data_IF_921811328366
#
_entry.id   IF_921811328366
#
_cell.length_a   1.000
_cell.length_b   1.000
_cell.length_c   1.000
_cell.angle_alpha   90.00
_cell.angle_beta   90.00
_cell.angle_gamma   90.00
#
_symmetry.space_group_name_H-M   'P 1'
#
loop_
_entity.id
_entity.type
_entity.pdbx_description
1 polymer ?
#
# COMPACT_ATOMS: atom_id res chain seq x y z
N UNK A 1 2.54 -1.98 -11.87
CA UNK A 1 2.15 -0.64 -12.84
C UNK A 1 2.23 0.34 -12.36
N UNK A 2 2.46 1.23 -13.41
CA UNK A 2 2.30 2.80 -13.25
C UNK A 2 1.59 3.41 -14.51
N UNK A 3 0.08 2.07 -14.44
CA UNK A 3 -1.34 3.27 -15.64
C UNK A 3 -1.53 4.67 -14.46
N UNK A 4 -1.66 5.39 -15.33
CA UNK A 4 -1.91 7.02 -15.06
C UNK A 4 -3.41 7.43 -15.72
N UNK A 5 -4.71 7.06 -14.73
CA UNK A 5 -6.01 7.44 -14.78
C UNK A 5 -6.26 8.71 -15.54
N UNK A 6 -6.84 9.26 -16.43
CA UNK A 6 -6.94 10.68 -16.57
C UNK A 6 -8.56 10.54 -16.67
N UNK A 7 -9.12 12.01 -16.48
CA UNK A 7 -10.66 12.38 -16.97
C UNK A 7 -10.33 13.35 -18.31
N UNK A 8 -11.35 12.85 -19.33
CA UNK A 8 -11.36 13.47 -20.60
C UNK A 8 -12.43 13.72 -20.79
N UNK A 9 -12.98 14.41 -21.88
CA UNK A 9 -13.86 14.55 -22.74
C UNK A 9 -14.12 14.08 -24.55
N UNK A 10 -14.87 13.54 -24.69
CA UNK A 10 -15.08 13.39 -26.11
C UNK A 10 -14.99 14.44 -27.03
N UNK A 11 -14.73 14.43 -28.52
CA UNK A 11 -14.42 15.42 -29.11
C UNK A 11 -16.14 15.63 -29.33
N UNK A 12 -16.56 17.01 -29.70
CA UNK A 12 -17.82 17.31 -29.97
C UNK A 12 -18.68 16.73 -30.74
N UNK A 13 -17.78 16.22 -31.95
CA UNK A 13 -18.58 15.95 -32.83
C UNK A 13 -19.26 14.18 -32.53
N UNK A 14 -19.10 13.69 -31.23
CA UNK A 14 -19.09 12.13 -30.97
C UNK A 14 -19.68 12.36 -29.71
N UNK A 15 -19.71 13.61 -28.62
CA UNK A 15 -20.28 13.57 -27.74
C UNK A 15 -20.25 15.46 -27.44
N UNK A 16 -21.33 15.66 -27.75
CA UNK A 16 -22.07 17.07 -27.59
C UNK A 16 -22.45 17.79 -26.25
N UNK A 17 -22.85 16.73 -25.40
CA UNK A 17 -23.14 17.26 -23.82
C UNK A 17 -21.45 16.89 -22.83
N UNK A 18 -20.68 16.60 -23.55
CA UNK A 18 -19.39 16.97 -23.01
C UNK A 18 -18.79 16.62 -21.87
N UNK A 19 -19.63 15.43 -21.73
CA UNK A 19 -19.48 14.35 -20.34
C UNK A 19 -18.27 13.79 -20.26
N UNK A 20 -17.41 14.11 -19.04
CA UNK A 20 -16.47 14.02 -18.36
C UNK A 20 -16.21 12.52 -18.48
N UNK A 21 -15.67 11.77 -18.90
CA UNK A 21 -15.30 9.83 -18.82
C UNK A 21 -14.40 10.15 -17.78
N UNK A 22 -13.71 9.12 -17.16
CA UNK A 22 -12.57 8.01 -16.63
C UNK A 22 -11.76 7.18 -17.55
N UNK A 23 -10.67 7.13 -17.76
CA UNK A 23 -10.02 6.65 -18.41
C UNK A 23 -8.65 6.38 -18.72
N UNK A 24 -8.38 5.49 -19.52
CA UNK A 24 -6.67 5.46 -19.59
C UNK A 24 -6.44 6.15 -21.24
N UNK A 25 -5.39 6.27 -21.45
CA UNK A 25 -4.72 6.93 -22.85
C UNK A 25 -3.87 5.66 -23.61
N UNK A 26 -4.44 5.23 -24.42
CA UNK A 26 -3.40 4.38 -24.99
C UNK A 26 -2.14 4.08 -25.55
N UNK A 27 -1.97 5.46 -25.90
CA UNK A 27 -0.42 5.60 -26.02
C UNK A 27 0.55 5.51 -24.73
N UNK A 28 0.32 5.84 -23.66
CA UNK A 28 0.49 6.00 -22.31
C UNK A 28 0.50 4.60 -22.00
N UNK A 29 -0.49 3.71 -22.16
CA UNK A 29 -0.34 2.43 -21.46
C UNK A 29 0.50 1.43 -22.28
N UNK A 30 0.68 1.74 -23.41
CA UNK A 30 1.44 1.01 -23.95
C UNK A 30 3.21 1.17 -23.70
N UNK A 31 3.32 2.44 -22.80
CA UNK A 31 4.67 2.34 -22.80
C UNK A 31 5.25 1.77 -21.16
N UNK A 32 4.02 1.69 -20.53
CA UNK A 32 3.80 0.36 -19.58
C UNK A 32 3.58 -1.07 -19.37
N UNK A 33 2.73 -1.17 -20.72
CA UNK A 33 2.21 -2.71 -20.87
C UNK A 33 1.74 -2.60 -22.31
N UNK A 34 3.21 -3.04 -23.44
CA UNK A 34 2.08 -3.06 -24.27
C UNK A 34 1.16 -4.01 -24.62
N UNK A 35 0.37 -5.11 -24.24
CA UNK A 35 -0.43 -6.60 -23.70
C UNK A 35 -1.46 -5.80 -23.73
N UNK A 36 -1.77 -4.86 -23.09
CA UNK A 36 -2.94 -4.10 -22.32
C UNK A 36 -3.29 -3.19 -23.38
N UNK A 37 -3.10 -3.22 -24.88
CA UNK A 37 -3.55 -2.03 -25.78
C UNK A 37 -3.70 -3.35 -27.09
N UNK A 38 -4.47 -3.09 -27.67
CA UNK A 38 -5.05 -3.39 -29.07
C UNK A 38 -4.75 -2.36 -29.89
N UNK A 39 -4.18 -2.59 -31.12
CA UNK A 39 -3.62 -2.13 -31.96
C UNK A 39 -4.05 -2.05 -33.17
N UNK A 40 -4.27 -1.25 -34.05
CA UNK A 40 -5.14 -1.13 -35.40
C UNK A 40 -4.45 -1.67 -36.53
N UNK A 41 -4.81 -1.49 -38.10
CA UNK A 41 -4.27 -2.06 -38.74
C UNK A 41 -2.60 -1.16 -39.43
N UNK A 42 -2.15 -0.43 -39.01
CA UNK A 42 -1.18 0.26 -39.26
C UNK A 42 -0.22 -0.28 -37.77
N UNK A 43 -0.50 -1.50 -36.96
CA UNK A 43 0.40 -1.35 -35.48
C UNK A 43 0.12 -0.21 -34.59
N UNK A 44 -0.57 0.52 -34.92
CA UNK A 44 -0.89 1.93 -33.78
C UNK A 44 -1.77 1.85 -32.39
N UNK A 45 -1.22 2.06 -31.43
CA UNK A 45 -2.40 2.11 -30.14
C UNK A 45 -3.68 2.37 -30.44
N UNK A 46 -4.36 1.82 -30.87
CA UNK A 46 -5.81 1.91 -30.87
C UNK A 46 -7.00 2.48 -29.48
N UNK A 47 -6.97 1.36 -28.72
CA UNK A 47 -7.72 1.27 -27.77
C UNK A 47 -7.41 0.48 -26.49
N UNK A 48 -7.89 0.52 -25.63
CA UNK A 48 -7.08 -0.23 -24.17
C UNK A 48 -7.95 -1.26 -23.65
N UNK A 49 -7.27 -2.42 -23.79
CA UNK A 49 -8.27 -3.65 -23.72
C UNK A 49 -8.20 -3.96 -21.90
N UNK A 50 -9.33 -2.74 -21.82
CA UNK A 50 -9.89 -3.00 -20.37
C UNK A 50 -9.99 -4.30 -19.27
N UNK A 51 -10.33 -5.13 -20.27
CA UNK A 51 -11.34 -6.57 -19.56
C UNK A 51 -9.43 -7.56 -19.15
N UNK A 52 -8.46 -7.16 -19.54
CA UNK A 52 -6.87 -7.25 -19.67
C UNK A 52 -6.89 -6.52 -18.36
N UNK A 53 -6.85 -5.24 -18.39
CA UNK A 53 -6.56 -4.74 -17.59
C UNK A 53 -7.82 -4.83 -16.33
N UNK A 54 -8.74 -5.04 -16.28
CA UNK A 54 -9.58 -4.82 -14.93
C UNK A 54 -9.59 -6.86 -14.47
N UNK A 55 -8.77 -7.86 -15.59
CA UNK A 55 -8.82 -8.79 -14.44
C UNK A 55 -6.99 -8.66 -13.85
N UNK A 56 -6.16 -8.46 -14.44
CA UNK A 56 -5.18 -7.69 -13.92
C UNK A 56 -4.96 -7.03 -12.60
N UNK A 57 -5.78 -5.71 -12.50
CA UNK A 57 -5.99 -5.15 -11.62
C UNK A 57 -6.97 -5.83 -10.18
N UNK A 58 -8.23 -6.42 -10.45
CA UNK A 58 -8.29 -7.83 -9.37
C UNK A 58 -7.35 -8.53 -9.20
N UNK A 59 -6.72 -9.14 -9.53
CA UNK A 59 -4.90 -9.52 -9.02
C UNK A 59 -3.67 -8.70 -8.24
N UNK A 60 -3.74 -7.79 -8.63
CA UNK A 60 -3.35 -6.74 -7.57
C UNK A 60 -3.86 -6.34 -6.36
N UNK A 61 -5.41 -5.93 -6.76
CA UNK A 61 -6.00 -5.74 -5.45
C UNK A 61 -5.58 -6.93 -4.40
N UNK A 62 -6.01 -8.10 -4.72
CA UNK A 62 -6.33 -9.38 -3.98
C UNK A 62 -4.99 -9.54 -3.46
N UNK A 63 -3.43 -9.54 -4.13
CA UNK A 63 -1.99 -8.87 -3.89
C UNK A 63 -2.02 -8.28 -2.71
N UNK A 64 -2.43 -6.54 -2.66
CA UNK A 64 -2.44 -5.48 -1.74
C UNK A 64 -2.97 -5.94 -0.66
N UNK A 65 -4.58 -6.73 -0.39
CA UNK A 65 -5.17 -7.32 0.35
C UNK A 65 -4.50 -7.95 1.32
N UNK A 66 -3.92 -8.94 0.71
CA UNK A 66 -3.16 -9.58 1.33
C UNK A 66 -2.02 -9.68 2.52
N UNK A 67 -0.87 -8.48 1.66
CA UNK A 67 -0.39 -7.53 1.87
C UNK A 67 -0.79 -6.80 3.52
N UNK A 68 -2.18 -6.46 3.73
CA UNK A 68 -2.65 -5.89 4.36
C UNK A 68 -2.35 -6.21 5.41
N UNK A 69 -3.22 -7.72 5.32
CA UNK A 69 -3.11 -8.93 6.48
C UNK A 69 -2.44 -8.59 6.92
N UNK A 70 -1.17 -9.32 6.62
CA UNK A 70 0.08 -9.51 6.93
C UNK A 70 0.77 -8.20 7.94
N UNK A 71 0.66 -6.98 7.14
CA UNK A 71 0.94 -5.69 7.58
C UNK A 71 0.37 -5.89 9.38
N UNK A 72 -0.66 -5.68 9.38
CA UNK A 72 -2.27 -5.97 10.50
C UNK A 72 -1.51 -6.99 11.33
N UNK A 73 -1.51 -8.52 11.04
CA UNK A 73 -0.20 -9.50 11.84
C UNK A 73 0.81 -8.80 12.65
N UNK A 74 1.61 -8.44 11.45
CA UNK A 74 2.72 -7.88 12.49
C UNK A 74 2.35 -6.58 13.46
N UNK A 75 1.57 -5.78 13.02
CA UNK A 75 1.44 -4.74 14.18
C UNK A 75 1.15 -5.37 15.18
N UNK A 76 0.18 -6.12 14.97
CA UNK A 76 -0.30 -6.72 16.36
C UNK A 76 0.32 -7.52 17.26
N UNK A 77 1.38 -8.32 16.57
CA UNK A 77 2.70 -8.81 17.50
C UNK A 77 3.71 -7.84 17.70
N UNK A 78 3.87 -6.83 16.89
CA UNK A 78 4.91 -5.74 17.57
C UNK A 78 4.12 -5.17 18.66
N UNK A 79 2.65 -4.88 18.92
CA UNK A 79 2.41 -3.90 19.91
C UNK A 79 2.18 -5.35 21.22
N UNK A 80 1.58 -6.10 20.88
CA UNK A 80 2.47 -7.06 22.14
C UNK A 80 3.63 -7.21 23.01
N UNK A 81 4.98 -7.16 21.70
CA UNK A 81 6.15 -7.15 22.13
C UNK A 81 6.68 -5.80 22.99
N UNK A 82 6.21 -4.72 22.15
CA UNK A 82 5.89 -3.16 23.30
C UNK A 82 5.24 -3.22 24.32
N UNK A 83 4.56 -4.00 24.71
CA UNK A 83 4.11 -4.02 25.96
C UNK A 83 4.68 -4.60 27.08
N UNK A 84 4.73 -6.20 26.75
CA UNK A 84 5.91 -6.39 27.48
C UNK A 84 7.29 -6.28 27.96
N UNK A 85 7.80 -5.46 26.77
CA UNK A 85 9.04 -4.81 27.17
C UNK A 85 8.51 -3.30 27.97
N UNK A 86 7.26 -2.51 27.88
CA UNK A 86 7.13 -1.78 28.95
C UNK A 86 7.18 -2.36 30.38
N UNK A 87 6.48 -3.01 30.44
CA UNK A 87 6.30 -4.08 31.61
C UNK A 87 7.74 -4.24 32.22
N UNK A 88 8.81 -4.85 31.65
CA UNK A 88 10.37 -5.04 31.76
C UNK A 88 10.93 -4.02 32.62
N UNK A 89 10.72 -3.00 31.75
CA UNK A 89 11.42 -1.57 32.03
C UNK A 89 10.66 -0.87 33.28
N UNK A 90 9.62 -1.02 33.32
CA UNK A 90 8.55 -0.71 34.70
C UNK A 90 9.14 -1.65 35.79
N UNK A 91 9.55 -3.18 35.78
CA UNK A 91 9.87 -3.91 36.64
C UNK A 91 11.37 -3.54 37.31
N UNK A 92 12.41 -3.30 36.20
CA UNK A 92 13.94 -2.91 36.63
C UNK A 92 13.97 -1.47 36.99
N UNK A 93 12.70 -0.46 37.10
CA UNK A 93 12.78 0.53 37.26
C UNK A 93 12.42 0.67 38.77
N UNK A 94 11.32 -0.03 39.06
CA UNK A 94 10.84 -0.41 41.10
C UNK A 94 12.31 -1.05 41.26
N UNK A 95 12.76 -1.71 40.44
CA UNK A 95 13.77 -2.46 41.48
C UNK A 95 15.13 -1.74 41.80
N UNK A 96 15.50 -1.33 40.67
CA UNK A 96 16.30 -0.18 41.33
C UNK A 96 16.59 1.16 42.26
N UNK A 97 14.77 1.77 42.86
CA UNK A 97 14.48 2.66 43.48
C UNK A 97 14.33 1.89 44.64
N UNK A 98 14.14 0.57 44.55
CA UNK A 98 13.67 -0.31 45.95
C UNK A 98 15.42 -0.52 46.50
N UNK A 99 16.30 -0.58 45.41
CA UNK A 99 17.81 -1.04 45.64
C UNK A 99 18.83 0.28 46.48
N UNK A 100 18.04 1.38 45.98
CA UNK A 100 19.02 2.75 46.24
C UNK A 100 18.20 3.00 47.58
N UNK A 101 16.98 2.61 48.12
CA UNK A 101 16.30 3.01 49.37
C UNK A 101 16.55 1.54 50.66
N UNK A 102 17.34 0.65 50.04
CA UNK A 102 17.97 0.05 51.44
C UNK A 102 19.07 0.23 51.83
N UNK A 103 19.09 0.58 53.29
CA UNK A 103 20.21 1.07 54.08
C UNK A 103 21.54 0.43 53.30
N UNK A 104 22.54 0.63 52.58
CA UNK A 104 23.81 -0.40 52.69
C UNK A 104 24.02 0.03 53.80
N UNK A 105 24.10 -1.26 54.60
CA UNK A 105 24.69 -1.78 55.71
C UNK A 105 26.09 -1.99 55.14
N UNK A 106 26.95 -1.11 55.38
CA UNK A 106 28.89 -1.22 55.37
C UNK A 106 29.11 -1.90 56.46
N UNK A 107 28.55 -2.85 56.53
CA UNK A 107 29.92 -3.81 57.56
C UNK A 107 31.33 -4.00 57.50
N UNK A 108 32.31 -2.36 57.83
CA UNK A 108 32.85 -2.27 58.20
C UNK A 108 33.79 -3.34 59.83
N UNK A 109 34.76 -3.83 59.09
CA UNK A 109 35.50 -4.27 60.24
C UNK A 109 36.09 -3.62 60.69
#
# INVERSE_FOLDING_TARGET
>A
LALQPVTFCYKQELDPDGIAQFGLVAEQVEKVNPDLVARDEQGKPYTVRYEAVNAMLLNEFLKAHRKLDQQQAMIDRQQKQIEALTSIVQKVSDQIALSKTAPQLVANP
#
